data_IF_950433245341
#
_entry.id   IF_950433245341
#
_cell.length_a   1.000
_cell.length_b   1.000
_cell.length_c   1.000
_cell.angle_alpha   90.00
_cell.angle_beta   90.00
_cell.angle_gamma   90.00
#
_symmetry.space_group_name_H-M   'P 1'
#
loop_
_entity.id
_entity.type
_entity.pdbx_description
1 polymer ?
#
# COMPACT_ATOMS: atom_id res chain seq x y z
N UNK A 1 17.09 8.53 -2.74
CA UNK A 1 16.41 9.11 -1.54
C UNK A 1 15.38 9.41 -2.44
N UNK A 2 14.17 8.65 -1.81
CA UNK A 2 12.74 8.88 -2.13
C UNK A 2 12.25 8.78 -0.94
N UNK A 3 12.05 9.27 0.21
CA UNK A 3 11.36 9.41 1.53
C UNK A 3 9.77 9.73 0.61
N UNK A 4 9.28 9.45 0.04
CA UNK A 4 8.14 9.93 -0.27
C UNK A 4 6.63 8.91 0.64
N UNK A 5 6.70 9.36 1.61
CA UNK A 5 5.45 8.85 2.49
C UNK A 5 4.18 8.55 1.74
N UNK A 6 4.51 7.58 1.28
CA UNK A 6 3.09 7.14 0.43
C UNK A 6 2.15 5.86 1.01
N UNK A 7 0.99 5.70 0.43
CA UNK A 7 0.07 5.05 0.72
C UNK A 7 0.59 3.54 1.18
N UNK A 8 1.87 3.14 0.57
CA UNK A 8 2.56 2.02 0.07
C UNK A 8 3.07 1.62 1.96
N UNK A 9 3.64 2.93 2.77
CA UNK A 9 4.18 2.32 3.89
C UNK A 9 2.85 2.44 4.86
N UNK A 10 1.91 3.28 5.09
CA UNK A 10 0.88 3.49 5.73
C UNK A 10 0.00 2.07 5.53
N UNK A 11 -0.07 1.31 4.52
CA UNK A 11 -0.32 0.15 4.25
C UNK A 11 0.46 -1.13 4.53
N UNK A 12 2.16 -1.30 4.15
CA UNK A 12 2.75 -1.26 5.35
C UNK A 12 2.45 -1.99 6.31
N UNK A 13 2.64 -0.46 7.33
CA UNK A 13 2.16 -0.10 9.04
C UNK A 13 0.86 -1.22 9.13
N UNK A 14 -0.15 -1.02 8.80
CA UNK A 14 -1.26 -1.34 8.99
C UNK A 14 -1.23 -2.88 8.33
N UNK A 15 -0.24 -3.77 7.59
CA UNK A 15 -0.61 -5.39 7.39
C UNK A 15 0.23 -5.87 8.49
N UNK A 16 1.59 -4.96 8.47
CA UNK A 16 2.49 -5.39 9.17
C UNK A 16 3.74 -5.84 8.81
N UNK A 17 3.96 -5.65 7.82
CA UNK A 17 5.26 -6.04 6.43
C UNK A 17 5.97 -5.86 7.61
N UNK A 18 7.18 -6.07 6.59
CA UNK A 18 8.65 -5.63 7.43
C UNK A 18 9.14 -4.60 6.70
N UNK A 19 8.70 -4.58 4.92
CA UNK A 19 9.55 -4.44 3.71
C UNK A 19 7.84 -4.33 2.67
N UNK A 20 7.62 -3.51 2.19
CA UNK A 20 7.20 -2.78 0.50
C UNK A 20 7.21 -4.08 -0.38
N UNK A 21 8.05 -4.78 -0.24
CA UNK A 21 8.14 -6.42 -1.38
C UNK A 21 7.55 -6.88 -0.35
N UNK A 22 7.36 -7.47 0.75
CA UNK A 22 6.31 -8.08 1.13
C UNK A 22 4.77 -7.87 0.84
N UNK A 23 4.65 -6.95 0.62
CA UNK A 23 3.12 -6.71 -0.15
C UNK A 23 3.10 -7.17 -1.40
N UNK A 24 3.75 -7.70 -2.36
CA UNK A 24 3.29 -8.08 -3.26
C UNK A 24 3.58 -9.44 -2.80
N UNK A 25 4.04 -10.08 -1.68
CA UNK A 25 3.99 -11.37 -1.80
C UNK A 25 2.38 -12.34 -1.63
N UNK A 26 2.15 -12.70 -2.01
CA UNK A 26 0.90 -13.60 -2.55
C UNK A 26 -0.03 -14.17 -1.23
N UNK A 27 0.86 -14.06 0.24
CA UNK A 27 0.63 -13.93 1.17
C UNK A 27 -0.53 -12.69 2.14
N UNK A 28 0.27 -11.21 1.21
CA UNK A 28 -0.56 -10.08 1.95
C UNK A 28 -1.45 -8.80 0.93
N UNK A 29 -2.07 -10.15 -0.06
CA UNK A 29 -2.92 -9.64 -0.78
C UNK A 29 -4.15 -9.25 -0.13
N UNK A 30 -4.71 -10.39 0.75
CA UNK A 30 -5.59 -10.50 1.22
C UNK A 30 -5.92 -8.80 2.51
N UNK A 31 -4.86 -8.99 3.08
CA UNK A 31 -4.36 -8.18 4.08
C UNK A 31 -4.47 -6.50 3.69
N UNK A 32 -3.72 -6.19 2.38
CA UNK A 32 -3.61 -5.45 1.39
C UNK A 32 -4.73 -4.88 0.89
N UNK A 33 -5.60 -5.86 0.75
CA UNK A 33 -7.09 -5.41 0.23
C UNK A 33 -7.56 -5.12 1.18
N UNK A 34 -7.88 -5.45 2.74
CA UNK A 34 -8.51 -4.99 3.96
C UNK A 34 -7.80 -3.71 4.46
N UNK A 35 -6.97 -3.39 4.58
CA UNK A 35 -5.72 -1.95 5.02
C UNK A 35 -6.93 -0.85 3.75
N UNK A 36 -6.26 -1.13 2.35
CA UNK A 36 -7.21 -0.31 1.27
C UNK A 36 -8.22 -0.17 1.73
N UNK A 37 -8.86 -0.97 2.20
CA UNK A 37 -10.50 -0.70 2.29
C UNK A 37 -11.03 -0.08 3.47
N UNK A 38 -10.16 0.36 4.59
CA UNK A 38 -9.54 1.08 5.81
C UNK A 38 -9.13 2.47 5.42
N UNK A 39 -8.36 2.70 4.39
CA UNK A 39 -8.08 3.55 4.14
C UNK A 39 -9.29 4.34 3.44
N UNK A 40 -9.60 5.85 3.33
CA UNK A 40 -10.28 6.47 2.63
C UNK A 40 -9.67 6.83 1.67
N UNK A 41 -10.25 6.83 0.66
CA UNK A 41 -10.00 7.03 -0.82
C UNK A 41 -9.76 8.52 -0.87
N UNK A 42 -10.27 9.60 0.13
CA UNK A 42 -10.70 10.90 0.43
C UNK A 42 -9.17 11.79 0.94
N UNK A 43 -8.25 10.55 1.46
CA UNK A 43 -7.39 10.67 2.39
C UNK A 43 -5.55 11.03 1.86
N UNK A 44 -6.01 10.28 0.57
CA UNK A 44 -4.80 10.33 -0.22
C UNK A 44 -5.28 10.50 -1.43
N UNK A 45 -4.37 11.72 -2.45
CA UNK A 45 -4.49 12.46 -3.92
C UNK A 45 -4.47 10.75 -5.02
N UNK A 46 -5.38 11.06 -5.84
CA UNK A 46 -5.20 9.37 -6.78
C UNK A 46 -4.26 9.36 -7.55
N UNK A 47 -3.12 10.23 -7.91
CA UNK A 47 -1.95 9.96 -8.41
C UNK A 47 -0.91 8.78 -7.41
N UNK A 48 -1.26 8.88 -5.81
CA UNK A 48 -0.79 7.67 -5.04
C UNK A 48 -1.60 6.55 -5.04
N UNK A 49 -2.93 6.39 -4.89
CA UNK A 49 -3.72 5.62 -5.30
C UNK A 49 -3.22 4.88 -7.15
N UNK A 50 -2.71 5.47 -7.56
CA UNK A 50 -2.59 5.00 -9.15
C UNK A 50 -0.94 3.87 -9.17
N UNK A 51 0.17 5.17 -8.26
CA UNK A 51 1.44 4.21 -8.02
C UNK A 51 1.54 3.14 -6.71
N UNK A 52 0.62 3.33 -6.19
CA UNK A 52 0.55 2.29 -5.45
C UNK A 52 -0.25 0.49 -5.74
N UNK A 53 -1.32 1.46 -6.31
CA UNK A 53 -1.85 0.18 -7.08
C UNK A 53 -0.71 -0.46 -8.45
N UNK A 54 -0.30 0.37 -8.97
CA UNK A 54 0.68 0.06 -9.95
C UNK A 54 1.93 -1.00 -9.65
N UNK A 55 1.87 -0.34 -8.33
CA UNK A 55 3.35 -0.77 -7.09
C UNK A 55 3.35 -2.48 -7.00
N UNK A 56 1.90 -2.94 -6.85
CA UNK A 56 0.94 -3.66 -6.10
C UNK A 56 0.97 -5.08 -7.30
N UNK A 57 0.37 -4.35 -8.41
CA UNK A 57 0.12 -5.04 -9.44
C UNK A 57 1.15 -5.48 -10.66
N UNK A 58 2.56 -4.93 -10.13
CA UNK A 58 3.80 -4.75 -11.08
C UNK A 58 4.84 -6.06 -10.29
#
# INVERSE_FOLDING_TARGET
>A
MADEKCLLEDLQELVGCLYLSDLRLLCSRERVRQALKQLKAEDYPPAQWQDAAHYLMS
#
